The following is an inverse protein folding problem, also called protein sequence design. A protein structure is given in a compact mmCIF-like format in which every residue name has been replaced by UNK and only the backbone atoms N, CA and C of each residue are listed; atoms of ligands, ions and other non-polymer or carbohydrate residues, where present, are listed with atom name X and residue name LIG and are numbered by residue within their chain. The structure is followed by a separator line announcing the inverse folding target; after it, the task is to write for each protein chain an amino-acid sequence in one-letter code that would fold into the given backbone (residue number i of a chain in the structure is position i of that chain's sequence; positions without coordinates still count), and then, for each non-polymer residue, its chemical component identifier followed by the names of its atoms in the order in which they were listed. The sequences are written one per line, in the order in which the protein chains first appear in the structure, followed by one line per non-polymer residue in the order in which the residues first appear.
data_IF_030901436219
#
_entry.id   IF_030901436219
#
_cell.length_a   1.000
_cell.length_b   1.000
_cell.length_c   1.000
_cell.angle_alpha   90.00
_cell.angle_beta   90.00
_cell.angle_gamma   90.00
#
_symmetry.space_group_name_H-M   'P 1'
#
loop_
_entity.id
_entity.type
_entity.pdbx_description
1 polymer ?
#
# COMPACT_ATOMS: atom_id res chain seq x y z
N UNK A 1 -0.64 -37.92 -29.53
CA UNK A 1 -1.28 -36.47 -29.92
C UNK A 1 -1.20 -35.51 -28.55
N UNK A 2 -0.29 -34.16 -29.41
CA UNK A 2 0.23 -33.66 -27.87
C UNK A 2 -0.85 -32.43 -27.78
N UNK A 3 -1.36 -32.20 -26.30
CA UNK A 3 -2.15 -31.14 -25.78
C UNK A 3 -1.85 -30.03 -25.76
N UNK A 4 -2.83 -29.29 -26.83
CA UNK A 4 -2.15 -28.09 -26.65
C UNK A 4 -2.67 -26.97 -25.66
N UNK A 5 -1.75 -26.41 -24.99
CA UNK A 5 -1.93 -25.97 -23.38
C UNK A 5 -2.53 -24.47 -24.15
N UNK A 6 -3.92 -24.40 -23.90
CA UNK A 6 -4.18 -22.31 -24.06
C UNK A 6 -3.52 -21.67 -23.24
N UNK A 7 -2.96 -21.09 -23.73
CA UNK A 7 -2.25 -19.52 -22.76
C UNK A 7 -3.70 -18.71 -22.74
N UNK A 8 -4.79 -18.43 -22.55
CA UNK A 8 -5.78 -17.54 -21.99
C UNK A 8 -4.70 -16.78 -21.48
N UNK A 9 -4.45 -15.33 -22.28
CA UNK A 9 -4.48 -14.27 -22.49
C UNK A 9 -5.59 -13.38 -21.89
N UNK A 10 -5.16 -13.12 -20.45
CA UNK A 10 -6.02 -12.31 -19.84
C UNK A 10 -5.75 -10.74 -20.28
N UNK A 11 -6.50 -10.18 -21.21
CA UNK A 11 -6.77 -8.89 -21.24
C UNK A 11 -7.18 -8.20 -20.35
N UNK A 12 -5.99 -7.25 -19.46
CA UNK A 12 -6.74 -6.57 -18.53
C UNK A 12 -7.45 -5.11 -19.41
N UNK A 13 -8.50 -5.30 -19.61
CA UNK A 13 -9.24 -4.03 -19.86
C UNK A 13 -9.80 -3.16 -19.16
N UNK A 14 -8.51 -2.43 -19.44
CA UNK A 14 -8.65 -0.94 -18.61
C UNK A 14 -10.38 -0.55 -18.65
N UNK A 15 -10.95 -0.85 -18.39
CA UNK A 15 -12.41 -0.37 -18.55
C UNK A 15 -11.94 1.01 -17.31
N UNK A 16 -12.52 2.34 -18.41
CA UNK A 16 -12.77 3.36 -17.87
C UNK A 16 -13.88 3.47 -17.25
N UNK A 17 -14.20 2.53 -16.10
CA UNK A 17 -15.43 2.81 -15.11
C UNK A 17 -15.36 4.20 -14.49
N UNK A 18 -16.40 5.06 -14.95
CA UNK A 18 -16.83 6.03 -13.64
C UNK A 18 -16.86 5.37 -12.95
N UNK A 19 -16.25 6.35 -11.86
CA UNK A 19 -16.40 5.83 -10.42
C UNK A 19 -17.43 6.13 -9.96
N UNK A 20 -18.58 5.30 -10.13
CA UNK A 20 -19.97 5.66 -9.31
C UNK A 20 -19.28 5.68 -7.87
N UNK A 21 -18.93 6.54 -6.90
CA UNK A 21 -19.06 7.10 -5.94
C UNK A 21 -20.54 6.33 -5.19
N UNK A 22 -19.82 5.48 -3.99
CA UNK A 22 -21.00 4.69 -3.22
C UNK A 22 -22.35 5.56 -3.11
N UNK A 23 -23.28 5.10 -3.64
CA UNK A 23 -24.49 5.89 -3.55
C UNK A 23 -25.09 5.88 -2.12
N UNK A 24 -24.42 5.43 -1.39
CA UNK A 24 -24.84 4.93 0.17
C UNK A 24 -23.66 6.43 0.67
N UNK A 25 -24.86 7.02 1.48
CA UNK A 25 -24.28 8.24 1.98
C UNK A 25 -23.14 8.36 3.24
N UNK A 26 -22.16 8.59 3.26
CA UNK A 26 -20.96 8.98 4.32
C UNK A 26 -21.40 8.41 5.88
N UNK A 27 -21.01 7.57 6.34
CA UNK A 27 -21.59 7.14 7.78
C UNK A 27 -20.42 6.89 8.39
N UNK A 28 -19.70 6.83 9.78
CA UNK A 28 -18.65 6.77 10.55
C UNK A 28 -18.69 5.33 10.82
N UNK A 29 -20.10 4.75 10.52
CA UNK A 29 -19.98 2.89 10.68
C UNK A 29 -19.40 2.06 9.17
N UNK A 30 -18.88 2.87 8.70
CA UNK A 30 -18.53 2.41 7.33
C UNK A 30 -17.18 2.02 7.39
N UNK A 31 -17.02 0.66 7.03
CA UNK A 31 -16.03 -0.16 7.03
C UNK A 31 -14.64 0.10 5.85
N UNK A 32 -15.43 0.80 4.79
CA UNK A 32 -14.33 1.27 4.16
C UNK A 32 -14.71 2.74 3.47
N UNK A 33 -13.40 3.66 3.29
CA UNK A 33 -13.79 4.87 2.89
C UNK A 33 -14.82 5.78 0.89
N UNK A 34 -14.29 4.29 0.44
CA UNK A 34 -14.82 3.94 -0.39
C UNK A 34 -16.14 3.10 -1.00
N UNK A 35 -16.58 2.50 -0.04
CA UNK A 35 -17.88 1.76 0.16
C UNK A 35 -17.26 0.22 -0.53
N UNK A 36 -18.24 -0.38 -0.40
CA UNK A 36 -18.00 -1.91 -1.13
C UNK A 36 -18.11 -1.81 -2.86
N UNK A 37 -18.82 -0.81 -3.37
CA UNK A 37 -18.51 -0.81 -4.79
C UNK A 37 -20.21 -1.51 -5.16
N UNK A 38 -21.18 -1.07 -4.96
CA UNK A 38 -22.28 -1.94 -4.96
C UNK A 38 -21.94 -3.60 -5.05
N UNK A 39 -21.18 -4.12 -4.04
CA UNK A 39 -20.93 -5.34 -3.47
C UNK A 39 -19.63 -5.89 -4.33
N UNK A 40 -19.43 -5.50 -5.22
CA UNK A 40 -18.77 -6.14 -6.10
C UNK A 40 -16.82 -6.25 -5.29
N UNK A 41 -16.47 -5.16 -4.19
CA UNK A 41 -15.18 -5.60 -3.46
C UNK A 41 -15.78 -7.28 -2.42
N UNK A 42 -16.63 -7.50 -2.44
CA UNK A 42 -17.34 -8.71 -1.78
C UNK A 42 -16.87 -9.62 -2.31
N UNK A 43 -17.28 -9.78 -3.77
CA UNK A 43 -17.47 -10.31 -4.75
C UNK A 43 -15.95 -10.89 -5.32
N UNK A 44 -15.69 -10.04 -5.49
CA UNK A 44 -13.55 -9.84 -5.60
C UNK A 44 -13.23 -10.74 -4.53
N UNK A 45 -12.85 -10.46 -3.40
CA UNK A 45 -12.91 -10.70 -1.84
C UNK A 45 -12.81 -12.29 -2.20
N UNK A 46 -13.80 -12.62 -2.84
CA UNK A 46 -14.54 -14.15 -2.63
C UNK A 46 -14.19 -15.25 -4.02
N UNK A 47 -13.55 -14.37 -4.57
CA UNK A 47 -12.28 -14.37 -6.05
C UNK A 47 -10.82 -14.50 -6.08
N UNK A 48 -10.61 -14.39 -4.09
CA UNK A 48 -9.51 -14.47 -4.53
C UNK A 48 -8.76 -12.55 -4.01
N UNK A 49 -9.93 -11.98 -4.91
CA UNK A 49 -8.73 -10.52 -5.08
C UNK A 49 -8.97 -9.50 -3.91
N UNK A 50 -8.26 -9.05 -3.24
CA UNK A 50 -8.71 -7.96 -2.26
C UNK A 50 -7.11 -6.68 -2.21
N UNK A 51 -7.81 -5.73 -2.72
CA UNK A 51 -7.33 -4.32 -2.84
C UNK A 51 -8.06 -3.33 -2.12
N UNK A 52 -6.59 -2.79 -1.75
CA UNK A 52 -6.48 -2.01 -0.24
C UNK A 52 -5.75 -0.18 -0.88
N UNK A 53 -6.22 0.61 -0.03
CA UNK A 53 -5.99 2.08 -0.61
C UNK A 53 -5.40 2.71 0.86
N UNK A 54 -4.79 3.15 1.04
CA UNK A 54 -4.68 4.04 2.70
C UNK A 54 -3.66 5.24 1.80
N UNK A 55 -4.14 6.28 2.90
CA UNK A 55 -3.34 7.42 2.73
C UNK A 55 -2.93 7.87 4.57
N UNK A 56 -1.50 7.92 4.79
CA UNK A 56 -1.04 8.57 6.07
C UNK A 56 -0.27 10.08 6.18
N UNK A 57 -0.77 11.06 6.66
CA UNK A 57 -0.52 11.94 6.93
C UNK A 57 -0.02 12.73 8.14
N UNK A 58 1.01 12.94 7.88
CA UNK A 58 2.00 13.88 9.33
C UNK A 58 2.24 14.88 9.59
N UNK A 59 1.69 15.77 10.27
CA UNK A 59 2.20 17.50 10.20
C UNK A 59 3.02 17.65 11.78
N UNK A 60 4.21 18.31 11.46
CA UNK A 60 4.93 18.52 12.35
C UNK A 60 5.23 19.97 12.44
N UNK A 61 5.54 20.91 13.52
CA UNK A 61 5.86 22.17 13.38
C UNK A 61 6.78 22.41 14.33
N UNK A 62 8.05 22.99 14.10
CA UNK A 62 9.15 23.95 15.22
C UNK A 62 8.45 25.01 15.51
N UNK A 63 8.73 25.30 16.87
CA UNK A 63 8.53 25.84 17.96
C UNK A 63 9.41 26.59 18.47
N UNK A 64 10.68 26.05 18.44
CA UNK A 64 12.06 26.41 19.61
C UNK A 64 13.26 25.26 18.55
N UNK A 65 14.46 25.96 18.61
CA UNK A 65 15.73 25.28 18.71
C UNK A 65 15.78 24.41 16.95
N UNK A 66 17.02 23.70 17.37
CA UNK A 66 17.13 22.77 16.19
C UNK A 66 18.59 23.58 15.39
N UNK A 67 18.87 22.72 14.52
CA UNK A 67 19.95 23.61 13.61
C UNK A 67 19.46 25.17 12.81
N UNK A 68 17.88 25.06 12.10
CA UNK A 68 17.18 26.03 12.03
C UNK A 68 15.84 26.24 12.98
N UNK A 69 15.99 27.35 13.49
CA UNK A 69 15.50 27.42 14.50
C UNK A 69 14.35 28.39 14.30
N UNK A 70 14.16 28.93 12.76
CA UNK A 70 12.95 29.23 11.84
C UNK A 70 11.75 28.34 12.62
N UNK A 71 10.51 29.48 13.01
CA UNK A 71 9.15 28.34 13.05
C UNK A 71 8.82 28.03 11.54
N UNK A 72 8.22 26.99 11.55
CA UNK A 72 8.38 26.08 10.18
C UNK A 72 7.16 25.07 10.51
N UNK A 73 5.95 24.83 9.88
CA UNK A 73 5.19 23.62 9.56
C UNK A 73 5.31 22.85 8.65
N UNK A 74 5.78 21.84 8.16
CA UNK A 74 5.62 20.40 7.35
C UNK A 74 4.94 19.53 7.66
N UNK A 75 4.51 18.80 6.02
CA UNK A 75 3.42 17.71 6.16
C UNK A 75 4.10 16.73 5.30
N UNK A 76 4.36 15.80 5.92
CA UNK A 76 4.70 14.64 4.99
C UNK A 76 3.48 13.58 4.84
N UNK A 77 3.39 12.92 3.54
CA UNK A 77 1.95 12.56 3.08
C UNK A 77 2.40 10.80 2.49
N UNK A 78 1.88 9.80 2.69
CA UNK A 78 2.34 8.21 1.86
C UNK A 78 1.30 7.83 1.70
N UNK A 79 0.90 7.98 -0.30
CA UNK A 79 -0.53 6.80 -0.31
C UNK A 79 0.13 5.63 -0.70
N UNK A 80 -0.57 4.00 -0.25
CA UNK A 80 0.12 3.05 -0.38
C UNK A 80 -1.52 2.30 -1.08
N UNK A 81 -1.02 1.83 -2.30
CA UNK A 81 -1.87 1.22 -3.09
C UNK A 81 -1.55 -0.36 -3.02
N UNK A 82 -2.39 -1.04 -2.13
CA UNK A 82 -2.24 -3.06 -2.16
C UNK A 82 -3.17 -4.41 -3.26
N UNK A 83 -2.25 -4.98 -3.59
CA UNK A 83 -3.63 -6.27 -4.06
C UNK A 83 -2.96 -7.44 -3.59
N UNK A 84 -3.70 -8.23 -2.32
CA UNK A 84 -3.34 -9.05 -2.27
C UNK A 84 -4.13 -10.30 -3.21
N UNK A 85 -3.28 -11.39 -3.09
CA UNK A 85 -4.14 -12.31 -4.07
C UNK A 85 -4.20 -14.07 -3.09
N UNK A 86 -5.34 -14.23 -3.01
CA UNK A 86 -5.54 -15.92 -2.85
C UNK A 86 -5.72 -17.26 -4.02
N UNK A 87 -4.26 -17.43 -3.88
CA UNK A 87 -3.96 -18.45 -5.68
C UNK A 87 -4.37 -19.28 -5.53
N UNK A 88 -4.81 -20.12 -4.27
CA UNK A 88 -5.71 -21.41 -4.33
C UNK A 88 -6.70 -20.78 -4.96
N UNK A 89 -7.59 -19.43 -4.38
CA UNK A 89 -8.99 -19.44 -5.01
C UNK A 89 -8.93 -19.40 -6.57
N UNK A 90 -7.73 -18.07 -7.07
CA UNK A 90 -7.07 -17.84 -8.10
C UNK A 90 -7.14 -19.18 -9.58
N UNK A 91 -5.92 -19.92 -8.60
CA UNK A 91 -5.10 -20.42 -9.45
C UNK A 91 -5.09 -21.98 -9.24
N UNK A 92 -6.10 -22.64 -8.09
CA UNK A 92 -5.56 -23.82 -7.68
C UNK A 92 -4.48 -24.12 -6.39
N UNK A 93 -3.79 -22.88 -6.50
CA UNK A 93 -2.35 -23.06 -5.71
C UNK A 93 -2.95 -23.50 -4.52
N UNK A 94 -2.96 -24.60 -3.53
CA UNK A 94 -3.52 -24.60 -2.16
C UNK A 94 -2.35 -23.66 -1.01
N UNK A 95 -2.82 -23.32 -0.13
CA UNK A 95 -2.62 -22.78 1.09
C UNK A 95 -1.02 -21.43 0.32
N UNK A 96 -1.50 -20.60 -0.70
CA UNK A 96 -0.15 -19.60 -1.58
C UNK A 96 -1.23 -18.68 -1.55
N UNK A 97 -0.78 -17.31 -1.07
CA UNK A 97 -1.03 -16.24 -1.07
C UNK A 97 -0.22 -15.09 -1.68
N UNK A 98 -0.27 -13.99 -2.22
CA UNK A 98 0.32 -12.99 -2.91
C UNK A 98 -0.01 -11.72 -2.64
N UNK A 99 1.29 -10.94 -2.50
CA UNK A 99 1.13 -9.57 -2.47
C UNK A 99 1.95 -8.31 -2.96
N UNK A 100 1.31 -7.34 -3.58
CA UNK A 100 2.10 -6.34 -4.90
C UNK A 100 1.32 -5.23 -3.75
N UNK A 101 2.53 -4.39 -3.15
CA UNK A 101 2.32 -3.19 -2.72
C UNK A 101 3.23 -1.78 -3.45
N UNK A 102 2.51 -0.67 -3.59
CA UNK A 102 2.95 0.24 -4.04
C UNK A 102 2.93 1.71 -3.36
N UNK A 103 3.93 2.47 -2.73
CA UNK A 103 3.91 3.39 -2.43
C UNK A 103 4.39 4.66 -2.86
N UNK A 104 3.88 5.73 -2.90
CA UNK A 104 3.89 7.22 -3.32
C UNK A 104 4.33 8.12 -1.64
N UNK A 105 5.53 8.77 -1.85
CA UNK A 105 5.65 9.46 -0.80
C UNK A 105 5.49 11.13 -1.36
N UNK A 106 4.69 11.98 -0.65
CA UNK A 106 5.18 13.43 -1.00
C UNK A 106 5.54 14.25 0.37
N UNK A 107 5.24 15.54 -0.13
CA UNK A 107 5.72 16.71 1.45
C UNK A 107 6.98 16.86 1.79
N UNK A 108 7.11 17.11 3.33
CA UNK A 108 8.72 17.65 3.32
C UNK A 108 8.82 17.18 5.07
N UNK A 109 10.15 16.83 5.17
CA UNK A 109 10.01 16.05 6.70
C UNK A 109 10.81 17.11 7.70
N UNK A 110 10.13 17.55 8.58
CA UNK A 110 10.63 18.65 9.67
C UNK A 110 11.89 18.36 10.07
N UNK A 111 12.48 17.28 10.36
CA UNK A 111 13.27 16.61 10.77
C UNK A 111 14.59 16.99 9.56
N UNK A 112 14.71 16.36 8.05
CA UNK A 112 15.76 17.49 7.36
C UNK A 112 15.32 18.41 7.40
N UNK A 113 14.25 19.31 7.18
CA UNK A 113 14.52 20.56 7.06
C UNK A 113 14.94 21.22 7.75
N UNK A 114 14.54 21.02 9.00
CA UNK A 114 14.98 21.97 9.67
C UNK A 114 15.59 21.83 11.12
N UNK A 115 15.43 20.81 11.71
CA UNK A 115 15.83 20.07 13.28
C UNK A 115 17.10 19.57 13.16
N UNK A 116 17.72 18.56 12.03
CA UNK A 116 18.68 18.34 12.20
C UNK A 116 19.73 18.92 10.96
N UNK A 117 21.04 18.92 12.08
CA UNK A 117 22.35 19.18 11.56
C UNK A 117 22.67 18.92 10.57
N UNK A 118 23.10 19.32 9.19
CA UNK A 118 23.56 18.45 8.22
C UNK A 118 24.92 17.61 8.39
N UNK A 119 25.75 18.59 9.49
CA UNK A 119 26.91 17.38 9.35
C UNK A 119 26.78 16.24 10.53
N UNK A 120 25.56 16.40 10.87
CA UNK A 120 25.35 15.05 12.33
C UNK A 120 25.16 14.17 11.60
N UNK A 121 25.05 12.95 12.02
CA UNK A 121 24.72 11.55 11.64
C UNK A 121 23.12 11.02 12.91
N UNK A 122 22.47 12.53 13.13
CA UNK A 122 21.20 12.20 13.82
C UNK A 122 20.10 11.31 12.92
N UNK A 123 19.78 10.48 13.69
CA UNK A 123 19.04 9.60 13.36
C UNK A 123 17.01 9.38 13.98
N UNK A 124 17.33 10.39 14.90
CA UNK A 124 15.67 10.78 15.17
C UNK A 124 14.71 11.49 13.87
N UNK A 125 13.50 11.51 14.03
CA UNK A 125 12.53 11.89 13.21
C UNK A 125 11.35 12.91 13.89
N UNK A 126 11.12 13.18 13.99
CA UNK A 126 9.40 14.30 13.79
C UNK A 126 8.13 13.53 13.21
N UNK A 127 8.44 12.89 11.88
CA UNK A 127 7.72 12.48 11.50
C UNK A 127 7.64 11.10 10.91
N UNK A 128 7.12 9.58 11.21
CA UNK A 128 7.46 8.68 10.56
C UNK A 128 7.55 8.43 9.09
N UNK A 129 6.83 9.13 8.34
CA UNK A 129 7.12 9.31 7.08
C UNK A 129 7.90 10.36 6.59
N UNK A 130 8.92 9.55 6.47
CA UNK A 130 10.07 10.47 5.98
C UNK A 130 10.68 9.50 5.02
N UNK A 131 11.76 10.15 4.32
CA UNK A 131 12.70 9.98 3.42
C UNK A 131 12.75 10.76 2.15
N UNK A 132 13.98 10.33 1.27
CA UNK A 132 13.77 11.65 0.22
C UNK A 132 13.36 10.74 -1.07
N UNK A 133 12.71 11.76 -1.68
CA UNK A 133 11.89 11.48 -3.05
C UNK A 133 10.19 11.15 -2.52
N UNK A 134 9.65 12.29 -3.61
CA UNK A 134 8.36 12.12 -4.02
C UNK A 134 7.92 11.22 -5.01
N UNK A 135 8.63 9.98 -5.54
CA UNK A 135 8.64 8.98 -5.99
C UNK A 135 7.76 8.24 -5.94
N UNK A 136 7.27 7.23 -6.79
CA UNK A 136 6.66 5.52 -6.73
C UNK A 136 7.38 4.92 -6.20
N UNK A 137 7.29 4.17 -5.19
CA UNK A 137 8.14 2.72 -5.15
C UNK A 137 6.94 1.39 -4.77
N UNK A 138 7.84 0.13 -5.25
CA UNK A 138 7.20 -0.91 -5.03
C UNK A 138 8.15 -1.34 -3.46
N UNK A 139 7.04 -1.69 -2.88
CA UNK A 139 7.68 -1.29 -1.20
C UNK A 139 7.30 -2.92 -0.97
N UNK A 140 6.31 -3.67 -1.46
CA UNK A 140 5.97 -5.16 -1.75
C UNK A 140 6.00 -5.79 -2.71
N UNK A 141 6.15 -6.61 -2.87
CA UNK A 141 6.03 -8.02 -3.93
C UNK A 141 6.57 -8.85 -3.59
N UNK A 142 5.63 -10.38 -2.96
CA UNK A 142 6.05 -11.21 -2.20
C UNK A 142 5.05 -12.43 -2.53
N UNK A 143 5.17 -13.55 -2.64
CA UNK A 143 4.88 -15.04 -2.79
C UNK A 143 4.82 -15.83 -1.30
N UNK A 144 3.73 -16.12 -0.44
CA UNK A 144 3.57 -17.16 0.57
C UNK A 144 2.79 -18.13 0.21
N UNK A 145 3.87 -19.48 0.85
CA UNK A 145 3.68 -20.41 0.63
C UNK A 145 3.80 -21.13 1.91
N UNK A 146 2.11 -22.19 2.16
CA UNK A 146 2.31 -22.61 3.34
C UNK A 146 2.60 -24.24 3.40
N UNK A 147 3.10 -25.13 4.14
CA UNK A 147 3.05 -26.08 4.13
C UNK A 147 2.93 -26.82 5.12
N UNK A 148 2.62 -28.36 5.47
CA UNK A 148 1.95 -29.22 6.21
C UNK A 148 0.85 -28.63 7.43
N UNK A 149 0.11 -28.40 6.83
CA UNK A 149 -1.15 -27.87 6.99
C UNK A 149 -0.86 -26.38 7.74
N UNK A 150 -0.28 -25.33 6.69
CA UNK A 150 0.55 -24.54 7.43
C UNK A 150 0.77 -23.95 8.42
N UNK A 151 0.93 -24.74 8.98
CA UNK A 151 2.54 -25.31 10.21
C UNK A 151 3.67 -24.63 9.96
N UNK A 152 4.51 -24.80 8.49
CA UNK A 152 5.35 -23.98 8.03
C UNK A 152 5.03 -22.96 6.94
N UNK A 153 5.58 -21.97 6.81
CA UNK A 153 5.18 -20.93 5.93
C UNK A 153 6.90 -20.63 5.65
N UNK A 154 6.56 -20.38 4.12
CA UNK A 154 7.92 -19.57 3.30
C UNK A 154 7.34 -18.52 2.89
N UNK A 155 8.01 -17.50 2.71
CA UNK A 155 7.48 -16.36 1.95
C UNK A 155 8.95 -15.71 1.47
N UNK A 156 8.85 -15.59 0.08
CA UNK A 156 9.88 -15.16 -0.49
C UNK A 156 9.63 -14.08 -1.75
N UNK A 157 10.41 -13.10 -1.97
CA UNK A 157 10.67 -11.69 -2.46
C UNK A 157 10.67 -10.75 -1.63
N UNK A 158 10.17 -9.01 -2.10
CA UNK A 158 10.08 -8.01 -1.22
C UNK A 158 9.37 -7.73 -0.49
N UNK A 159 10.07 -7.91 1.04
CA UNK A 159 8.97 -7.44 1.69
C UNK A 159 9.67 -5.94 2.67
N UNK A 160 8.67 -5.34 2.65
CA UNK A 160 8.63 -3.93 3.00
C UNK A 160 9.19 -3.78 4.55
#
# INVERSE_FOLDING_TARGET
MPNVMKLSVLTIAVLGSQFALANEPWSQDRQWLLGDWNGKRQQLEQQGYKFTASIMSQSATNLDGGYNDSNTFENAAQLSLGANFDLEKIVGWKDTTASLVVTKRDGNALTLERIKDPRSSQLGNAQEIYGPGKIWRLSQAWVKKGFVDNTVQVKFGRMG
#
